data_IF_813162934539
#
_entry.id   IF_813162934539
#
_cell.length_a   1.000
_cell.length_b   1.000
_cell.length_c   1.000
_cell.angle_alpha   90.00
_cell.angle_beta   90.00
_cell.angle_gamma   90.00
#
_symmetry.space_group_name_H-M   'P 1'
#
loop_
_entity.id
_entity.type
_entity.pdbx_description
1 polymer ?
#
# COMPACT_ATOMS: atom_id res chain seq x y z
N UNK A 1 18.87 -32.45 -45.58
CA UNK A 1 18.92 -31.75 -45.99
C UNK A 1 18.75 -30.18 -45.79
N UNK A 2 19.77 -29.36 -45.05
CA UNK A 2 19.64 -27.94 -44.43
C UNK A 2 19.61 -26.99 -45.16
N UNK A 3 17.77 -26.85 -45.56
CA UNK A 3 17.81 -25.54 -46.21
C UNK A 3 18.43 -24.10 -45.83
N UNK A 4 18.96 -23.76 -46.58
CA UNK A 4 20.39 -22.31 -46.41
C UNK A 4 19.66 -21.51 -47.03
N UNK A 5 19.71 -19.98 -47.00
CA UNK A 5 18.97 -19.48 -47.73
C UNK A 5 20.34 -17.77 -47.78
N UNK A 6 20.55 -17.14 -48.79
CA UNK A 6 21.56 -16.15 -48.90
C UNK A 6 21.36 -15.09 -48.03
N UNK A 7 22.48 -14.42 -47.25
CA UNK A 7 22.19 -13.02 -46.04
C UNK A 7 22.32 -11.95 -47.90
N UNK A 8 21.27 -11.07 -47.52
CA UNK A 8 21.12 -9.73 -48.66
C UNK A 8 22.70 -8.74 -48.40
N UNK A 9 23.16 -8.73 -47.42
CA UNK A 9 24.15 -7.97 -47.14
C UNK A 9 26.00 -8.43 -47.89
N UNK A 10 25.36 -9.70 -48.07
CA UNK A 10 27.11 -10.50 -48.48
C UNK A 10 27.20 -11.65 -49.11
N UNK A 11 25.82 -12.05 -49.95
CA UNK A 11 25.45 -13.19 -50.10
C UNK A 11 25.94 -14.36 -49.83
N UNK A 12 26.36 -14.62 -48.38
CA UNK A 12 26.27 -15.87 -47.68
C UNK A 12 25.67 -16.91 -47.41
N UNK A 13 25.82 -18.34 -47.68
CA UNK A 13 24.65 -19.23 -46.74
C UNK A 13 24.49 -18.84 -45.32
N UNK A 14 23.36 -18.67 -45.00
CA UNK A 14 22.96 -18.85 -43.61
C UNK A 14 21.71 -19.74 -43.46
N UNK A 15 21.79 -20.37 -42.21
CA UNK A 15 20.94 -21.88 -41.98
C UNK A 15 19.68 -21.10 -41.17
N UNK A 16 18.46 -20.96 -40.85
CA UNK A 16 17.49 -20.00 -40.03
C UNK A 16 17.49 -20.59 -38.96
N UNK A 17 17.63 -19.55 -37.80
CA UNK A 17 17.83 -20.15 -36.65
C UNK A 17 16.02 -20.31 -36.03
N UNK A 18 15.50 -21.89 -35.45
CA UNK A 18 14.42 -21.61 -35.33
C UNK A 18 13.67 -20.84 -34.02
N UNK A 19 12.43 -20.48 -34.02
CA UNK A 19 11.47 -19.68 -33.74
C UNK A 19 12.32 -18.13 -33.14
N UNK A 20 12.60 -17.30 -34.37
CA UNK A 20 13.34 -16.02 -34.41
C UNK A 20 12.67 -15.61 -36.01
N UNK A 21 12.52 -14.18 -35.95
CA UNK A 21 12.13 -13.59 -37.47
C UNK A 21 13.52 -12.84 -38.02
N UNK A 22 14.37 -12.70 -36.87
CA UNK A 22 15.59 -11.84 -37.48
C UNK A 22 16.78 -13.11 -36.91
N UNK A 23 18.08 -12.85 -37.41
CA UNK A 23 19.04 -13.64 -36.76
C UNK A 23 19.91 -12.89 -37.59
N UNK A 24 21.40 -13.23 -36.39
CA UNK A 24 22.88 -11.97 -37.16
C UNK A 24 23.34 -12.96 -38.40
N UNK A 25 24.30 -12.47 -39.67
CA UNK A 25 25.07 -13.21 -40.54
C UNK A 25 26.02 -14.15 -39.63
N UNK A 26 26.26 -14.72 -39.61
CA UNK A 26 27.83 -15.82 -38.98
C UNK A 26 28.87 -15.21 -39.85
N UNK A 27 28.82 -14.81 -41.05
CA UNK A 27 30.14 -14.51 -41.96
C UNK A 27 30.46 -13.04 -42.01
N UNK A 28 29.39 -12.55 -42.21
CA UNK A 28 29.60 -10.56 -42.30
C UNK A 28 28.83 -9.59 -40.88
N UNK A 29 28.29 -10.65 -39.68
CA UNK A 29 27.51 -10.06 -38.77
C UNK A 29 26.39 -8.60 -39.18
N UNK A 30 25.78 -8.48 -40.49
CA UNK A 30 24.94 -7.90 -40.57
C UNK A 30 23.42 -8.53 -39.90
N UNK A 31 22.20 -8.07 -39.54
CA UNK A 31 21.08 -8.42 -39.09
C UNK A 31 20.29 -8.39 -40.46
N UNK A 32 19.73 -10.25 -40.50
CA UNK A 32 19.19 -10.76 -41.57
C UNK A 32 17.64 -10.95 -41.24
N UNK A 33 16.81 -10.76 -41.97
CA UNK A 33 15.28 -10.93 -41.34
C UNK A 33 15.11 -12.97 -42.41
N UNK A 34 14.75 -13.48 -41.26
CA UNK A 34 14.35 -14.60 -41.58
C UNK A 34 13.14 -15.20 -42.76
N UNK A 35 13.34 -15.64 -43.88
CA UNK A 35 11.64 -15.43 -44.84
C UNK A 35 11.18 -16.64 -44.45
N UNK A 36 9.63 -15.98 -44.33
CA UNK A 36 8.68 -16.80 -43.62
C UNK A 36 8.28 -17.94 -43.90
N UNK A 37 8.74 -18.78 -45.24
CA UNK A 37 8.67 -19.84 -45.64
C UNK A 37 9.94 -21.07 -45.16
N UNK A 38 11.14 -20.53 -44.06
CA UNK A 38 11.82 -21.01 -43.61
C UNK A 38 11.82 -20.46 -41.78
N UNK A 39 11.06 -20.01 -41.47
CA UNK A 39 11.05 -19.80 -40.45
C UNK A 39 9.92 -20.85 -39.67
N UNK A 40 11.02 -21.60 -38.86
CA UNK A 40 10.18 -22.92 -37.94
C UNK A 40 9.45 -22.68 -36.57
N UNK A 41 8.92 -22.62 -36.38
CA UNK A 41 8.10 -22.38 -35.03
C UNK A 41 9.30 -22.97 -33.49
N UNK A 42 9.32 -22.34 -33.16
CA UNK A 42 10.31 -23.03 -31.55
C UNK A 42 9.81 -24.14 -31.06
N UNK A 43 10.30 -25.10 -31.05
CA UNK A 43 9.53 -26.21 -30.33
C UNK A 43 9.04 -25.41 -28.83
N UNK A 44 8.13 -26.15 -28.35
CA UNK A 44 7.38 -25.35 -26.64
C UNK A 44 8.39 -25.54 -26.47
N UNK A 45 9.87 -24.76 -25.95
CA UNK A 45 10.95 -24.92 -24.81
C UNK A 45 10.01 -24.78 -23.44
N UNK A 46 9.67 -25.76 -23.23
CA UNK A 46 9.21 -26.08 -21.58
C UNK A 46 9.56 -24.63 -20.80
N UNK A 47 8.68 -23.37 -20.91
CA UNK A 47 8.97 -22.89 -19.90
C UNK A 47 9.73 -23.67 -18.22
N UNK A 48 10.40 -23.21 -18.19
CA UNK A 48 10.84 -23.12 -16.76
C UNK A 48 9.77 -22.54 -16.09
N UNK A 49 9.01 -23.47 -15.11
CA UNK A 49 7.56 -23.06 -14.40
C UNK A 49 8.07 -21.59 -14.08
N UNK A 50 6.75 -20.65 -14.06
CA UNK A 50 7.37 -19.16 -13.74
C UNK A 50 7.77 -19.47 -12.28
N UNK A 51 9.14 -18.67 -11.90
CA UNK A 51 9.59 -18.75 -10.73
C UNK A 51 8.74 -18.02 -9.93
N UNK A 52 7.32 -18.37 -8.98
CA UNK A 52 6.69 -17.53 -8.50
C UNK A 52 8.09 -16.59 -7.52
N UNK A 53 8.33 -15.62 -8.01
CA UNK A 53 9.24 -14.66 -7.09
C UNK A 53 8.64 -14.80 -5.60
N UNK A 54 9.54 -15.03 -5.04
CA UNK A 54 9.56 -15.53 -3.35
C UNK A 54 8.96 -14.21 -3.35
N UNK A 55 7.42 -13.82 -2.61
CA UNK A 55 6.98 -12.70 -2.21
C UNK A 55 8.19 -11.40 -1.73
N UNK A 56 8.13 -10.77 -2.06
CA UNK A 56 9.50 -9.86 -1.96
C UNK A 56 9.75 -9.44 -0.44
N UNK A 57 10.78 -9.80 0.01
CA UNK A 57 10.79 -9.29 1.88
C UNK A 57 9.99 -8.64 2.38
N UNK A 58 9.18 -9.15 2.96
CA UNK A 58 7.82 -8.42 4.45
C UNK A 58 8.75 -6.82 4.06
N UNK A 59 7.71 -6.08 3.77
CA UNK A 59 7.34 -4.65 4.62
C UNK A 59 6.55 -4.99 5.83
N UNK A 60 5.84 -6.04 6.17
CA UNK A 60 5.56 -6.38 7.34
C UNK A 60 6.57 -6.46 8.81
N UNK A 61 7.54 -6.31 8.27
CA UNK A 61 8.75 -5.37 10.39
C UNK A 61 8.57 -4.26 9.89
N UNK A 62 8.25 -3.08 8.95
CA UNK A 62 8.41 -1.97 9.06
C UNK A 62 6.90 -1.29 9.82
N UNK A 63 5.85 -1.78 9.07
CA UNK A 63 4.27 -1.61 9.89
C UNK A 63 4.16 -1.81 11.03
N UNK A 64 4.45 -2.89 11.84
CA UNK A 64 4.43 -3.20 13.31
C UNK A 64 5.21 -2.36 14.17
N UNK A 65 6.42 -2.24 13.71
CA UNK A 65 7.33 -1.32 14.45
C UNK A 65 6.93 0.02 14.31
N UNK A 66 6.97 0.32 13.13
CA UNK A 66 5.85 1.92 13.15
C UNK A 66 4.54 2.13 13.54
N UNK A 67 4.14 1.07 13.91
CA UNK A 67 2.65 1.52 14.89
C UNK A 67 2.77 0.95 16.44
N UNK A 68 4.10 0.75 16.62
CA UNK A 68 4.51 0.57 18.17
C UNK A 68 5.46 1.40 18.85
N UNK A 69 6.28 2.60 17.75
CA UNK A 69 6.81 3.37 17.81
C UNK A 69 5.77 4.68 18.05
N UNK A 70 4.65 4.16 17.40
CA UNK A 70 3.27 5.36 17.14
C UNK A 70 2.31 5.51 18.74
N UNK A 71 1.95 4.19 19.15
CA UNK A 71 1.45 4.34 20.24
C UNK A 71 1.93 5.03 21.62
N UNK A 72 2.93 5.31 21.84
CA UNK A 72 2.91 6.38 23.27
C UNK A 72 2.67 7.76 22.84
N UNK A 73 2.78 8.29 21.85
CA UNK A 73 2.58 9.32 21.30
C UNK A 73 0.70 9.64 20.83
N UNK A 74 0.27 8.41 20.42
CA UNK A 74 -1.05 8.16 20.65
C UNK A 74 -2.16 8.17 22.09
N UNK A 75 -1.66 7.41 22.70
CA UNK A 75 -1.84 7.38 23.79
C UNK A 75 -1.71 8.86 24.82
N UNK A 76 -0.82 9.71 24.89
CA UNK A 76 -0.28 10.75 25.23
C UNK A 76 -1.54 11.82 24.71
N UNK A 77 -1.28 11.61 23.89
CA UNK A 77 -2.75 12.62 23.20
C UNK A 77 -4.05 12.45 23.43
N UNK A 78 -4.60 11.27 23.37
CA UNK A 78 -5.82 10.49 23.80
C UNK A 78 -5.94 10.76 25.00
N UNK A 79 -5.17 10.93 25.96
CA UNK A 79 -6.01 10.52 27.77
C UNK A 79 -5.67 12.49 27.66
N UNK A 80 -4.72 13.23 27.14
CA UNK A 80 -5.14 14.84 27.39
C UNK A 80 -6.29 15.48 26.83
N UNK A 81 -6.55 14.44 25.51
CA UNK A 81 -7.88 14.74 25.02
C UNK A 81 -9.49 14.49 25.89
N UNK A 82 -8.98 13.32 26.23
CA UNK A 82 -10.01 12.68 27.13
C UNK A 82 -10.07 13.42 28.62
N UNK A 83 -8.78 14.00 29.14
CA UNK A 83 -9.05 14.69 30.33
C UNK A 83 -9.79 16.13 29.88
N UNK A 84 -9.17 17.45 28.94
CA UNK A 84 -9.54 18.42 28.86
C UNK A 84 -11.04 18.14 28.70
N UNK A 85 -11.85 17.46 27.38
CA UNK A 85 -12.85 16.92 27.20
C UNK A 85 -14.01 16.74 28.79
N UNK A 86 -13.12 16.41 30.11
CA UNK A 86 -13.74 15.88 31.03
C UNK A 86 -13.89 17.17 31.50
N UNK A 87 -12.92 17.66 31.88
CA UNK A 87 -12.93 19.09 32.39
C UNK A 87 -14.10 19.99 31.92
N UNK A 88 -13.65 20.38 30.44
CA UNK A 88 -14.85 21.43 30.21
C UNK A 88 -16.24 21.16 30.42
N UNK A 89 -16.68 19.48 30.46
CA UNK A 89 -17.94 19.01 30.84
C UNK A 89 -18.29 18.85 32.03
N UNK A 90 -17.35 18.74 33.02
CA UNK A 90 -17.45 18.40 34.54
C UNK A 90 -17.69 19.77 34.99
N UNK A 91 -16.81 20.71 34.63
CA UNK A 91 -16.56 22.34 35.49
C UNK A 91 -17.84 23.12 35.39
N UNK A 92 -18.93 22.97 34.38
CA UNK A 92 -20.18 23.42 34.33
C UNK A 92 -20.99 23.06 34.68
N UNK A 93 -21.00 21.47 34.65
CA UNK A 93 -22.30 20.59 35.86
C UNK A 93 -21.97 21.07 37.20
N UNK A 94 -20.86 20.94 37.63
CA UNK A 94 -20.46 21.14 39.05
C UNK A 94 -21.06 22.84 39.49
N UNK A 95 -20.80 23.60 38.54
CA UNK A 95 -21.28 25.03 38.72
C UNK A 95 -22.37 24.87 38.59
N UNK A 96 -23.07 24.15 37.69
CA UNK A 96 -24.67 24.44 37.78
C UNK A 96 -25.76 23.88 39.20
N UNK A 97 -24.78 22.48 39.18
CA UNK A 97 -25.83 21.86 40.47
C UNK A 97 -25.31 22.58 41.78
N UNK A 98 -24.05 23.74 41.63
CA UNK A 98 -24.42 24.25 43.22
C UNK A 98 -24.87 25.52 43.19
N UNK A 99 -25.38 26.27 41.92
CA UNK A 99 -26.59 26.85 41.75
C UNK A 99 -27.79 26.76 41.77
N UNK A 100 -28.26 25.35 41.72
CA UNK A 100 -29.23 25.12 42.01
C UNK A 100 -29.37 24.61 43.58
N UNK A 101 -28.15 24.47 43.86
CA UNK A 101 -28.27 23.81 45.71
C UNK A 101 -28.15 25.01 46.19
N UNK A 102 -27.75 26.39 46.11
CA UNK A 102 -27.72 27.64 46.33
C UNK A 102 -29.29 27.85 46.75
N UNK A 103 -30.00 28.00 45.35
CA UNK A 103 -31.54 28.19 45.34
C UNK A 103 -32.61 27.68 46.09
N UNK A 104 -32.29 26.10 46.25
CA UNK A 104 -32.94 25.48 46.83
C UNK A 104 -32.87 25.98 48.60
N UNK A 105 -31.68 26.21 48.80
CA UNK A 105 -31.44 26.64 50.47
C UNK A 105 -32.08 28.03 50.47
N UNK A 106 -32.25 28.91 49.54
CA UNK A 106 -32.58 30.41 49.60
C UNK A 106 -34.04 30.07 49.31
N UNK A 107 -34.79 28.99 48.78
CA UNK A 107 -36.33 29.09 48.89
C UNK A 107 -36.40 28.25 50.60
N UNK A 108 -36.29 27.61 50.90
CA UNK A 108 -36.40 26.64 51.72
C UNK A 108 -36.30 27.13 53.15
N UNK A 109 -35.19 28.21 52.95
CA UNK A 109 -35.05 29.23 54.03
C UNK A 109 -36.10 30.49 54.31
N UNK A 110 -36.78 31.49 53.01
CA UNK A 110 -37.23 32.35 52.96
C UNK A 110 -38.77 31.66 53.04
N UNK A 111 -39.26 30.42 53.00
CA UNK A 111 -40.22 29.75 52.96
C UNK A 111 -40.69 29.94 54.64
N UNK A 112 -40.21 29.56 55.46
CA UNK A 112 -40.62 30.19 56.60
C UNK A 112 -41.12 31.69 57.61
N UNK A 113 -40.25 32.37 56.49
CA UNK A 113 -40.34 33.69 56.45
C UNK A 113 -41.69 34.35 55.57
N UNK A 114 -41.94 33.74 54.28
CA UNK A 114 -43.33 34.22 53.60
C UNK A 114 -44.34 33.23 54.41
N UNK A 115 -44.80 31.76 55.37
CA UNK A 115 -45.70 31.27 55.67
C UNK A 115 -45.84 31.65 57.16
N UNK A 116 -45.10 32.33 57.80
CA UNK A 116 -45.27 32.95 59.25
C UNK A 116 -45.54 34.51 59.16
N UNK A 117 -45.75 34.98 58.38
CA UNK A 117 -46.52 36.32 57.68
C UNK A 117 -47.68 36.64 57.59
#
# INVERSE_FOLDING_TARGET
>A
MTDTFPCPACGAPNEPEAGRAQMTCSYCGANLTIPASMRRDAPPKAEKTPKVDAPAPRQEMDASELLRQAQPVVTKAWNAFALWTWVRRALPACLVAALIALCACVILGALPFITNR
#
